data_IF_571494561471
#
_entry.id   IF_571494561471
#
_cell.length_a   1.000
_cell.length_b   1.000
_cell.length_c   1.000
_cell.angle_alpha   90.00
_cell.angle_beta   90.00
_cell.angle_gamma   90.00
#
_symmetry.space_group_name_H-M   'P 1'
#
loop_
_entity.id
_entity.type
_entity.pdbx_description
1 polymer ?
#
# COMPACT_ATOMS: atom_id res chain seq x y z
N UNK A 1 40.46 -60.18 -1.88
CA UNK A 1 41.13 -59.69 -1.20
C UNK A 1 41.30 -58.34 -2.44
N UNK A 2 41.06 -57.19 -2.16
CA UNK A 2 41.42 -55.86 -2.23
C UNK A 2 42.33 -55.43 -3.40
N UNK A 3 41.83 -54.39 -4.18
CA UNK A 3 41.46 -52.94 -3.97
C UNK A 3 40.55 -52.24 -4.77
N UNK A 4 39.50 -51.71 -4.79
CA UNK A 4 39.07 -49.94 -5.22
C UNK A 4 40.16 -48.98 -4.79
N UNK A 5 40.60 -48.34 -5.67
CA UNK A 5 40.53 -47.03 -5.52
C UNK A 5 39.96 -46.18 -6.26
N UNK A 6 39.12 -45.59 -5.78
CA UNK A 6 38.14 -44.67 -6.12
C UNK A 6 39.12 -43.58 -6.11
N UNK A 7 39.44 -42.56 -6.89
CA UNK A 7 39.89 -41.02 -6.58
C UNK A 7 38.71 -40.42 -7.07
N UNK A 8 38.00 -40.02 -6.04
CA UNK A 8 37.22 -39.01 -5.97
C UNK A 8 37.88 -38.12 -5.85
N UNK A 9 38.30 -36.91 -6.65
CA UNK A 9 38.68 -35.85 -6.96
C UNK A 9 38.30 -34.58 -7.10
N UNK A 10 38.02 -34.10 -5.80
CA UNK A 10 37.28 -32.71 -5.71
C UNK A 10 36.62 -31.86 -6.18
N UNK A 11 35.11 -31.96 -6.28
CA UNK A 11 33.88 -31.35 -7.33
C UNK A 11 33.64 -30.18 -6.76
N UNK A 12 34.45 -29.53 -5.69
CA UNK A 12 34.31 -28.66 -4.80
C UNK A 12 34.26 -27.03 -4.91
N UNK A 13 35.30 -26.70 -5.67
CA UNK A 13 36.17 -25.76 -6.07
C UNK A 13 35.20 -24.92 -7.63
N UNK A 14 35.08 -25.88 -7.89
CA UNK A 14 34.30 -25.11 -9.87
C UNK A 14 33.00 -24.71 -8.97
N UNK A 15 32.44 -25.05 -8.92
CA UNK A 15 31.07 -23.96 -8.55
C UNK A 15 30.97 -22.31 -7.73
N UNK A 16 32.05 -22.71 -6.98
CA UNK A 16 32.40 -21.20 -5.68
C UNK A 16 32.90 -20.29 -6.96
N UNK A 17 33.50 -20.76 -8.01
CA UNK A 17 34.47 -20.21 -8.90
C UNK A 17 33.29 -19.72 -10.09
N UNK A 18 32.57 -20.45 -10.21
CA UNK A 18 31.21 -20.20 -11.67
C UNK A 18 30.52 -19.58 -10.58
N UNK A 19 30.01 -19.22 -9.60
CA UNK A 19 29.27 -18.29 -9.08
C UNK A 19 29.92 -16.72 -8.35
N UNK A 20 31.17 -17.27 -8.74
CA UNK A 20 32.17 -15.85 -8.87
C UNK A 20 32.21 -14.99 -10.03
N UNK A 21 31.80 -16.04 -10.59
CA UNK A 21 31.91 -15.28 -12.48
C UNK A 21 30.40 -15.14 -12.79
N UNK A 22 29.54 -16.04 -11.93
CA UNK A 22 28.13 -14.96 -12.06
C UNK A 22 27.76 -14.27 -11.06
N UNK A 23 28.81 -13.56 -10.69
CA UNK A 23 28.14 -12.62 -9.26
C UNK A 23 27.78 -11.62 -9.64
N UNK A 24 26.97 -10.60 -8.92
CA UNK A 24 26.14 -9.80 -8.94
C UNK A 24 27.38 -8.76 -9.26
N UNK A 25 28.49 -8.60 -8.84
CA UNK A 25 29.40 -7.80 -9.14
C UNK A 25 30.42 -7.85 -10.30
N UNK A 26 29.97 -8.72 -11.58
CA UNK A 26 30.41 -9.11 -12.85
C UNK A 26 29.48 -8.35 -13.68
N UNK A 27 28.18 -8.97 -13.07
CA UNK A 27 26.80 -8.08 -13.64
C UNK A 27 26.98 -7.01 -14.02
N UNK A 28 27.16 -6.02 -12.64
CA UNK A 28 27.20 -4.68 -12.58
C UNK A 28 28.20 -3.82 -13.24
N UNK A 29 28.94 -4.54 -13.43
CA UNK A 29 30.72 -4.65 -14.31
C UNK A 29 30.34 -4.06 -15.83
N UNK A 30 29.51 -5.66 -15.99
CA UNK A 30 29.18 -5.62 -17.76
C UNK A 30 27.78 -4.18 -17.80
N UNK A 31 27.12 -4.12 -17.43
CA UNK A 31 25.89 -3.27 -18.19
C UNK A 31 26.52 -2.17 -18.82
N UNK A 32 25.62 -2.12 -19.72
CA UNK A 32 25.44 -1.00 -20.56
C UNK A 32 24.50 -0.12 -20.13
N UNK A 33 24.40 1.23 -20.85
CA UNK A 33 23.45 2.38 -20.30
C UNK A 33 22.36 1.67 -20.01
N UNK A 34 21.68 0.87 -20.79
CA UNK A 34 20.15 0.41 -21.09
C UNK A 34 19.94 -0.63 -19.68
N UNK A 35 20.76 -1.22 -19.12
CA UNK A 35 20.99 -2.13 -18.37
C UNK A 35 20.79 -1.52 -16.87
N UNK A 36 21.89 -0.26 -16.97
CA UNK A 36 21.32 0.56 -15.77
C UNK A 36 20.29 1.25 -15.51
N UNK A 37 20.25 1.72 -16.42
CA UNK A 37 18.33 2.34 -16.56
C UNK A 37 17.44 1.45 -15.92
N UNK A 38 17.44 0.25 -16.40
CA UNK A 38 16.38 -0.57 -16.10
C UNK A 38 16.96 -1.15 -14.45
N UNK A 39 17.68 -1.33 -14.26
CA UNK A 39 18.17 -1.64 -12.78
C UNK A 39 17.80 -0.71 -11.92
N UNK A 40 18.27 0.65 -12.36
CA UNK A 40 18.29 2.03 -11.45
C UNK A 40 16.60 2.19 -11.13
N UNK A 41 15.79 2.01 -12.48
CA UNK A 41 14.12 1.73 -12.74
C UNK A 41 13.90 0.72 -11.24
N UNK A 42 14.15 -0.33 -11.36
CA UNK A 42 13.69 -1.52 -10.36
C UNK A 42 13.88 -1.06 -9.26
N UNK A 43 15.52 -0.80 -8.94
CA UNK A 43 15.74 -0.07 -7.41
C UNK A 43 15.02 0.82 -6.43
N UNK A 44 14.46 2.08 -7.64
CA UNK A 44 13.83 3.18 -7.24
C UNK A 44 12.18 2.51 -7.00
N UNK A 45 12.06 1.41 -7.87
CA UNK A 45 10.85 1.08 -7.83
C UNK A 45 10.15 0.01 -6.32
N UNK A 46 11.33 -0.61 -5.97
CA UNK A 46 11.53 -0.98 -4.77
C UNK A 46 11.61 -0.28 -3.49
N UNK A 47 12.72 0.42 -3.55
CA UNK A 47 12.39 1.40 -2.61
C UNK A 47 11.11 2.37 -2.14
N UNK A 48 10.47 2.43 -2.69
CA UNK A 48 8.89 3.34 -3.22
C UNK A 48 8.08 1.91 -2.85
N UNK A 49 7.82 1.40 -2.98
CA UNK A 49 7.14 -0.27 -2.48
C UNK A 49 7.43 -0.25 -1.35
N UNK A 50 8.60 -0.52 -0.66
CA UNK A 50 8.90 -0.83 0.85
C UNK A 50 8.17 0.85 1.58
N UNK A 51 8.84 1.58 1.26
CA UNK A 51 8.35 3.01 2.20
C UNK A 51 7.10 3.24 2.16
N UNK A 52 5.77 2.90 0.90
CA UNK A 52 4.49 3.04 1.27
C UNK A 52 4.30 1.92 1.73
N UNK A 53 4.66 0.43 1.71
CA UNK A 53 4.18 -0.73 2.58
C UNK A 53 4.56 -0.56 4.17
N UNK A 54 5.69 0.34 4.73
CA UNK A 54 5.84 0.31 6.13
C UNK A 54 4.99 1.40 6.54
N UNK A 55 4.43 2.49 5.52
CA UNK A 55 4.11 3.52 6.53
C UNK A 55 2.16 3.26 6.08
N UNK A 56 1.97 2.65 5.18
CA UNK A 56 0.83 2.16 5.50
C UNK A 56 0.26 1.23 6.55
N UNK A 57 1.33 0.18 6.99
CA UNK A 57 1.09 -0.39 7.72
C UNK A 57 1.01 -0.05 9.06
N UNK A 58 1.80 0.57 9.42
CA UNK A 58 1.95 2.01 10.59
C UNK A 58 0.79 2.78 10.86
N UNK A 59 0.47 3.12 10.04
CA UNK A 59 -0.52 4.38 9.63
C UNK A 59 -2.26 2.86 9.99
N UNK A 60 -1.93 2.01 9.10
CA UNK A 60 -3.11 1.03 9.62
C UNK A 60 -3.31 0.81 10.92
N UNK A 61 -1.95 0.36 11.62
CA UNK A 61 -1.97 -0.26 12.86
C UNK A 61 -2.56 0.55 13.75
N UNK A 62 -2.04 1.69 13.69
CA UNK A 62 -2.99 3.16 15.04
C UNK A 62 -4.06 3.30 14.75
N UNK A 63 -4.79 3.43 13.31
CA UNK A 63 -5.68 3.55 13.21
C UNK A 63 -6.82 2.29 13.73
N UNK A 64 -6.74 0.93 13.91
CA UNK A 64 -6.85 0.14 14.05
C UNK A 64 -7.52 0.21 15.61
N UNK A 65 -6.13 0.42 16.26
CA UNK A 65 -5.91 0.52 17.76
C UNK A 65 -7.05 2.09 18.48
N UNK A 66 -6.83 3.17 17.58
CA UNK A 66 -7.42 3.80 18.11
C UNK A 66 -8.73 4.08 17.69
N UNK A 67 -9.03 3.87 16.37
CA UNK A 67 -10.61 4.16 15.69
C UNK A 67 -11.71 3.10 16.82
N UNK A 68 -11.36 2.15 17.67
CA UNK A 68 -12.67 1.48 18.36
C UNK A 68 -12.67 2.53 20.00
N UNK A 69 -11.45 3.12 20.17
CA UNK A 69 -11.76 3.72 21.50
C UNK A 69 -12.59 5.14 21.41
N UNK A 70 -11.86 5.43 20.19
CA UNK A 70 -12.32 7.10 19.83
C UNK A 70 -13.95 6.95 19.94
N UNK A 71 -14.80 6.09 18.81
CA UNK A 71 -16.13 5.36 18.52
C UNK A 71 -16.49 5.45 19.88
N UNK A 72 -16.23 4.53 20.85
CA UNK A 72 -16.64 4.24 22.07
C UNK A 72 -16.92 5.44 23.39
N UNK A 73 -15.40 6.12 23.10
CA UNK A 73 -15.67 7.10 24.20
C UNK A 73 -16.37 8.26 23.72
N UNK A 74 -16.67 8.56 22.43
CA UNK A 74 -18.02 9.45 21.69
C UNK A 74 -18.88 9.09 22.40
N UNK A 75 -19.53 7.48 22.26
CA UNK A 75 -20.93 7.12 22.70
C UNK A 75 -21.02 7.17 23.93
N UNK A 76 -20.10 7.04 24.88
CA UNK A 76 -20.12 6.95 26.42
C UNK A 76 -19.82 8.33 27.05
N UNK A 77 -19.67 9.30 26.23
CA UNK A 77 -20.31 10.93 26.71
C UNK A 77 -21.21 11.68 26.59
N UNK A 78 -21.95 11.52 27.77
CA UNK A 78 -23.39 11.86 28.20
C UNK A 78 -23.34 13.34 27.19
N UNK A 79 -22.39 14.43 26.89
CA UNK A 79 -22.59 15.52 26.62
C UNK A 79 -22.14 15.67 25.39
N UNK A 80 -23.20 16.32 24.29
CA UNK A 80 -22.31 16.40 22.90
C UNK A 80 -20.70 17.25 22.64
N UNK A 81 -20.79 18.19 24.01
CA UNK A 81 -19.79 19.53 23.84
C UNK A 81 -18.42 18.47 24.24
N UNK A 82 -19.03 17.77 25.42
CA UNK A 82 -17.48 16.87 25.85
C UNK A 82 -17.17 15.81 24.89
N UNK A 83 -17.82 15.38 24.02
CA UNK A 83 -17.50 14.66 23.04
C UNK A 83 -17.67 15.18 21.94
N UNK A 84 -17.59 16.59 21.61
CA UNK A 84 -16.67 17.21 20.45
C UNK A 84 -14.85 17.83 21.24
N UNK A 85 -15.06 18.21 22.48
CA UNK A 85 -13.31 18.55 23.08
C UNK A 85 -12.79 17.19 22.65
N UNK A 86 -13.28 16.01 23.42
CA UNK A 86 -12.31 15.06 22.99
C UNK A 86 -12.12 14.40 21.93
N UNK A 87 -12.73 14.77 21.10
CA UNK A 87 -12.52 14.65 19.12
C UNK A 87 -11.48 15.86 18.79
N UNK A 88 -11.70 16.67 19.57
CA UNK A 88 -10.96 17.89 18.78
C UNK A 88 -9.29 18.01 20.02
N UNK A 89 -9.17 16.70 21.06
CA UNK A 89 -7.59 16.73 21.42
C UNK A 89 -7.04 15.45 20.82
N UNK A 90 -7.97 14.67 19.67
CA UNK A 90 -7.31 13.78 18.91
C UNK A 90 -6.42 13.99 18.37
N UNK A 91 -5.50 12.91 17.87
CA UNK A 91 -4.82 13.57 16.26
C UNK A 91 -5.16 13.61 15.41
N UNK A 92 -4.40 14.46 14.82
CA UNK A 92 -4.76 14.93 13.10
C UNK A 92 -4.68 14.03 11.91
N UNK A 93 -3.91 13.09 12.66
CA UNK A 93 -4.02 11.44 11.72
C UNK A 93 -5.33 10.37 11.64
N UNK A 94 -6.12 11.04 12.98
CA UNK A 94 -7.37 9.96 12.74
C UNK A 94 -9.03 10.53 12.59
N UNK A 95 -9.03 9.77 11.78
CA UNK A 95 -10.38 10.11 10.46
C UNK A 95 -11.51 10.43 11.43
N UNK A 96 -11.65 8.93 12.50
CA UNK A 96 -12.75 9.18 13.28
C UNK A 96 -13.53 10.39 13.54
N UNK A 97 -12.75 11.17 14.54
CA UNK A 97 -12.65 12.42 15.26
C UNK A 97 -13.09 13.35 14.02
N UNK A 98 -12.33 13.24 12.95
CA UNK A 98 -12.44 14.57 11.92
C UNK A 98 -13.90 14.22 11.11
N UNK A 99 -14.55 13.05 11.10
CA UNK A 99 -15.88 12.95 10.31
C UNK A 99 -16.67 13.41 11.07
N UNK A 100 -16.45 13.15 13.02
CA UNK A 100 -17.70 13.72 14.32
C UNK A 100 -17.28 15.00 13.83
N UNK A 101 -16.27 15.57 14.27
CA UNK A 101 -15.99 17.19 13.82
C UNK A 101 -16.72 17.94 13.11
N UNK A 102 -16.55 17.49 11.45
CA UNK A 102 -17.04 18.24 10.37
C UNK A 102 -18.97 18.18 10.60
N UNK A 103 -19.36 16.84 10.93
CA UNK A 103 -20.75 16.78 11.45
C UNK A 103 -20.95 17.85 12.61
N UNK A 104 -20.63 17.66 13.59
CA UNK A 104 -20.89 18.52 14.77
C UNK A 104 -20.59 20.27 14.38
N UNK A 105 -20.00 20.62 13.81
CA UNK A 105 -19.30 21.96 13.17
C UNK A 105 -20.66 22.75 11.76
N UNK A 106 -21.34 21.20 10.76
CA UNK A 106 -21.97 21.26 10.46
C UNK A 106 -23.63 21.66 11.02
N UNK A 107 -24.16 20.63 12.06
CA UNK A 107 -24.73 20.80 13.14
C UNK A 107 -25.04 22.24 13.52
N UNK A 108 -24.06 22.55 13.95
CA UNK A 108 -24.07 23.77 15.08
C UNK A 108 -24.16 25.08 14.16
N UNK A 109 -23.78 24.96 12.91
CA UNK A 109 -23.84 25.94 12.09
C UNK A 109 -25.04 26.82 11.69
N UNK A 110 -25.90 25.73 11.80
CA UNK A 110 -27.84 25.82 11.52
C UNK A 110 -28.54 26.32 13.01
N UNK A 111 -27.80 26.17 14.03
CA UNK A 111 -27.97 26.47 15.38
C UNK A 111 -28.28 27.89 15.54
N UNK A 112 -27.65 28.57 14.92
CA UNK A 112 -27.00 30.25 14.85
C UNK A 112 -28.14 31.02 14.37
N UNK A 113 -28.48 30.23 13.00
CA UNK A 113 -29.62 30.91 12.31
C UNK A 113 -31.12 30.76 12.45
N UNK A 114 -31.75 31.20 13.05
CA UNK A 114 -33.41 31.15 12.85
C UNK A 114 -34.47 30.04 12.84
N UNK A 115 -35.16 29.50 12.57
CA UNK A 115 -36.88 30.41 12.99
C UNK A 115 -38.12 30.28 12.60
N UNK A 116 -38.12 28.98 11.73
CA UNK A 116 -39.24 28.04 11.59
C UNK A 116 -39.09 26.05 11.66
N UNK A 117 -39.49 25.77 12.97
CA UNK A 117 -39.37 24.36 13.17
C UNK A 117 -39.08 23.17 12.06
N UNK A 118 -39.92 23.12 11.01
CA UNK A 118 -40.12 22.18 10.37
C UNK A 118 -39.28 22.17 9.02
N UNK A 119 -39.23 22.97 8.13
CA UNK A 119 -38.61 23.28 7.27
C UNK A 119 -37.02 22.92 7.66
N UNK A 120 -36.69 23.11 8.88
CA UNK A 120 -35.27 23.48 9.50
C UNK A 120 -34.97 21.92 9.78
N UNK A 121 -35.55 21.48 10.05
CA UNK A 121 -35.48 19.98 10.97
C UNK A 121 -34.28 19.36 9.24
N UNK A 122 -35.70 19.48 8.24
CA UNK A 122 -35.19 18.90 7.10
C UNK A 122 -33.98 19.35 6.50
N UNK A 123 -33.55 20.86 6.35
CA UNK A 123 -32.64 21.42 5.74
C UNK A 123 -31.24 21.04 6.80
N UNK A 124 -31.40 20.87 7.90
CA UNK A 124 -30.23 20.18 9.20
C UNK A 124 -30.25 19.35 8.69
N UNK A 125 -31.04 17.70 8.73
CA UNK A 125 -30.36 16.29 8.59
C UNK A 125 -29.66 16.01 6.83
N UNK A 126 -29.96 17.66 5.59
CA UNK A 126 -29.51 17.23 4.85
C UNK A 126 -28.14 17.75 4.31
N UNK A 127 -28.15 18.91 5.33
CA UNK A 127 -26.75 19.23 5.55
C UNK A 127 -25.53 19.05 6.39
N UNK A 128 -26.32 18.32 7.31
CA UNK A 128 -25.33 16.67 8.02
C UNK A 128 -24.90 15.67 7.51
N UNK A 129 -25.73 15.71 6.67
CA UNK A 129 -25.83 14.52 5.53
C UNK A 129 -24.55 14.80 4.64
N UNK A 130 -24.96 15.83 4.03
CA UNK A 130 -23.58 16.30 3.05
C UNK A 130 -22.48 16.32 3.45
N UNK A 131 -22.20 17.12 5.00
CA UNK A 131 -21.08 17.67 5.50
C UNK A 131 -20.31 15.96 5.90
N UNK A 132 -21.09 15.16 6.08
CA UNK A 132 -20.80 13.65 6.56
C UNK A 132 -20.18 12.97 5.32
N UNK A 133 -20.82 12.67 3.99
CA UNK A 133 -20.41 12.29 3.05
C UNK A 133 -19.36 12.78 2.39
N UNK A 134 -18.74 14.23 2.47
CA UNK A 134 -17.88 15.02 2.16
C UNK A 134 -16.63 14.26 3.39
N UNK A 135 -17.11 14.58 4.41
CA UNK A 135 -16.12 13.82 5.12
C UNK A 135 -15.80 12.53 5.31
N UNK A 136 -16.70 11.73 5.36
CA UNK A 136 -15.76 10.16 4.63
C UNK A 136 -15.46 10.19 3.49
N UNK A 137 -15.82 10.97 2.21
CA UNK A 137 -15.05 10.95 0.91
C UNK A 137 -13.33 11.11 1.20
N UNK A 138 -13.17 12.20 1.28
CA UNK A 138 -12.19 12.44 1.85
C UNK A 138 -11.40 11.70 2.73
N UNK A 139 -11.56 11.46 3.94
CA UNK A 139 -10.32 10.27 4.70
C UNK A 139 -10.46 8.93 4.09
N UNK A 140 -11.34 8.80 3.21
CA UNK A 140 -11.21 7.30 2.56
C UNK A 140 -10.40 7.30 1.34
N UNK A 141 -10.14 9.09 0.86
CA UNK A 141 -8.94 9.37 -0.48
C UNK A 141 -7.71 9.43 0.65
N UNK A 142 -7.53 9.44 1.58
CA UNK A 142 -6.40 9.67 2.56
C UNK A 142 -6.35 7.77 2.82
N UNK A 143 -6.95 7.22 2.71
CA UNK A 143 -6.36 5.84 2.92
C UNK A 143 -5.77 5.13 1.54
N UNK A 144 -6.09 5.22 0.83
CA UNK A 144 -5.64 5.27 -0.64
C UNK A 144 -4.34 5.47 -0.97
N UNK A 145 -3.72 6.81 -0.05
CA UNK A 145 -1.87 7.16 -0.39
C UNK A 145 -1.46 6.35 -0.40
N UNK A 146 -0.80 6.11 -1.47
CA UNK A 146 0.65 5.06 -2.07
C UNK A 146 -0.02 3.95 -2.76
N UNK A 147 -1.38 3.60 -2.73
CA UNK A 147 -1.75 2.49 -3.13
C UNK A 147 -1.87 2.10 -4.98
N UNK A 148 -1.57 3.62 -5.47
CA UNK A 148 -1.44 3.56 -6.81
C UNK A 148 0.14 3.20 -6.54
N UNK A 149 1.25 3.71 -6.23
CA UNK A 149 2.30 3.57 -6.44
C UNK A 149 2.53 1.53 -6.33
N UNK A 150 2.11 1.17 -5.20
CA UNK A 150 2.12 -0.10 -5.25
C UNK A 150 1.40 -1.05 -6.15
N UNK A 151 0.03 -0.37 -6.65
CA UNK A 151 -0.23 -1.30 -8.17
C UNK A 151 0.57 -1.30 -8.95
N UNK A 152 0.96 -0.12 -9.52
CA UNK A 152 1.68 0.31 -10.87
C UNK A 152 2.97 -0.55 -10.46
N UNK A 153 3.77 -0.58 -9.25
CA UNK A 153 5.03 -1.16 -9.38
C UNK A 153 4.89 -2.82 -9.47
N UNK A 154 3.90 -3.05 -8.86
CA UNK A 154 3.63 -4.77 -9.05
C UNK A 154 3.02 -5.06 -10.13
N UNK A 155 2.37 -4.17 -11.10
CA UNK A 155 1.95 -4.43 -12.62
C UNK A 155 3.24 -4.46 -13.64
N UNK A 156 3.77 -3.26 -13.08
CA UNK A 156 4.99 -2.78 -14.16
C UNK A 156 6.58 -3.55 -14.12
N UNK A 157 6.87 -3.33 -13.12
CA UNK A 157 8.10 -3.87 -12.50
C UNK A 157 8.54 -5.69 -13.28
N UNK A 158 7.58 -6.43 -13.11
CA UNK A 158 7.73 -8.06 -13.81
C UNK A 158 8.28 -7.04 -15.49
N UNK A 159 7.59 -6.23 -15.95
CA UNK A 159 8.03 -6.04 -17.23
C UNK A 159 9.16 -5.40 -17.49
N UNK A 160 9.23 -4.31 -16.49
CA UNK A 160 10.95 -3.79 -16.84
C UNK A 160 12.09 -4.99 -16.17
N UNK A 161 11.78 -5.95 -15.35
CA UNK A 161 12.51 -6.71 -15.23
C UNK A 161 13.05 -7.40 -17.20
N UNK A 162 11.46 -7.95 -17.43
CA UNK A 162 11.71 -8.97 -19.04
C UNK A 162 12.50 -8.00 -19.73
N UNK A 163 12.51 -6.43 -19.82
CA UNK A 163 12.71 -5.83 -20.51
C UNK A 163 14.62 -5.67 -20.64
N UNK A 164 15.05 -5.77 -19.24
CA UNK A 164 16.58 -6.24 -18.99
C UNK A 164 17.13 -7.63 -19.79
N UNK A 165 16.02 -8.43 -19.58
CA UNK A 165 16.82 -9.81 -20.36
C UNK A 165 16.67 -9.70 -21.35
N UNK A 166 15.35 -9.31 -22.29
CA UNK A 166 15.58 -9.08 -23.93
C UNK A 166 16.79 -8.15 -24.01
N UNK A 167 17.33 -7.15 -23.38
CA UNK A 167 18.31 -6.25 -23.94
C UNK A 167 19.47 -7.02 -23.77
N UNK A 168 19.50 -7.56 -22.62
CA UNK A 168 21.06 -8.23 -22.13
C UNK A 168 21.35 -9.47 -23.07
N UNK A 169 19.96 -10.19 -23.43
CA UNK A 169 20.51 -11.45 -24.83
C UNK A 169 20.25 -10.58 -26.00
N UNK A 170 20.06 -10.12 -26.26
CA UNK A 170 20.37 -8.86 -27.63
C UNK A 170 21.56 -8.55 -27.66
N UNK A 171 22.12 -8.00 -26.56
CA UNK A 171 23.99 -7.65 -27.03
C UNK A 171 24.76 -8.40 -26.50
N UNK A 172 24.21 -10.17 -26.09
CA UNK A 172 25.02 -10.69 -26.19
C UNK A 172 25.27 -11.43 -27.44
N UNK A 173 24.12 -11.54 -28.41
CA UNK A 173 23.76 -12.06 -29.27
C UNK A 173 24.74 -10.94 -30.69
N UNK A 174 24.65 -9.63 -30.63
CA UNK A 174 25.88 -9.25 -31.03
C UNK A 174 27.29 -9.23 -30.96
N UNK A 175 27.73 -9.28 -29.69
CA UNK A 175 28.86 -9.86 -29.37
C UNK A 175 29.21 -11.08 -29.89
N UNK A 176 28.43 -11.90 -29.95
CA UNK A 176 29.08 -13.63 -30.78
C UNK A 176 28.82 -13.30 -32.57
N UNK A 177 27.99 -12.75 -32.73
CA UNK A 177 27.68 -12.25 -34.50
C UNK A 177 29.32 -11.47 -34.70
N UNK A 178 29.57 -10.16 -33.77
CA UNK A 178 31.06 -9.64 -34.24
C UNK A 178 32.12 -10.54 -34.04
N UNK A 179 32.19 -11.61 -32.80
CA UNK A 179 33.34 -12.61 -32.89
C UNK A 179 33.64 -13.92 -33.88
N UNK A 180 32.22 -13.76 -34.20
CA UNK A 180 32.18 -15.02 -35.29
C UNK A 180 32.35 -16.23 -34.54
N UNK A 181 32.42 -16.50 -33.04
CA UNK A 181 32.65 -17.51 -32.22
C UNK A 181 31.09 -18.04 -31.53
N UNK A 182 30.56 -18.78 -32.05
CA UNK A 182 29.55 -19.26 -31.07
C UNK A 182 29.91 -20.41 -30.56
N UNK A 183 30.58 -20.12 -29.90
CA UNK A 183 30.73 -21.47 -28.56
C UNK A 183 29.54 -20.99 -27.29
N UNK A 184 28.82 -22.20 -26.30
CA UNK A 184 27.90 -22.52 -25.13
C UNK A 184 28.64 -21.57 -24.61
N UNK A 185 30.16 -21.31 -24.25
CA UNK A 185 30.70 -20.99 -22.99
C UNK A 185 30.27 -19.22 -23.41
N UNK A 186 30.30 -18.60 -24.62
CA UNK A 186 30.55 -17.64 -24.84
C UNK A 186 28.65 -17.20 -24.97
N UNK A 187 27.69 -17.99 -24.99
CA UNK A 187 26.67 -17.53 -24.73
C UNK A 187 26.14 -17.49 -23.39
N UNK A 188 26.37 -18.64 -22.41
CA UNK A 188 25.63 -18.99 -20.87
C UNK A 188 25.83 -18.16 -20.24
N UNK A 189 27.29 -17.28 -19.89
CA UNK A 189 27.18 -15.99 -19.09
C UNK A 189 26.62 -15.27 -19.31
N UNK A 190 26.41 -14.38 -20.83
CA UNK A 190 25.41 -13.20 -20.69
C UNK A 190 24.22 -13.92 -20.34
N UNK A 191 23.21 -14.95 -20.82
CA UNK A 191 22.11 -15.12 -21.09
C UNK A 191 21.58 -15.41 -19.51
N UNK A 192 22.62 -16.33 -18.68
CA UNK A 192 22.45 -16.17 -17.26
C UNK A 192 22.18 -15.00 -16.57
N UNK A 193 23.68 -13.77 -16.51
CA UNK A 193 23.27 -12.48 -16.23
C UNK A 193 21.78 -11.58 -16.26
N UNK A 194 21.23 -12.15 -17.31
CA UNK A 194 19.94 -11.43 -18.11
C UNK A 194 19.06 -11.88 -17.84
N UNK A 195 18.74 -13.37 -17.03
CA UNK A 195 18.11 -13.72 -16.39
C UNK A 195 17.71 -13.05 -15.22
N UNK A 196 18.76 -13.33 -14.30
CA UNK A 196 18.61 -12.38 -13.13
C UNK A 196 18.25 -11.27 -12.88
N UNK A 197 18.15 -10.09 -14.13
CA UNK A 197 17.20 -8.78 -14.11
C UNK A 197 15.90 -9.22 -13.84
N UNK A 198 15.06 -10.60 -14.77
CA UNK A 198 13.42 -10.20 -14.51
C UNK A 198 13.40 -10.96 -13.04
N UNK A 199 14.31 -11.91 -12.45
CA UNK A 199 13.85 -12.25 -11.44
C UNK A 199 13.75 -11.56 -10.19
N UNK A 200 14.87 -10.18 -10.52
CA UNK A 200 14.96 -9.01 -9.96
C UNK A 200 13.38 -8.11 -9.79
N UNK A 201 12.90 -8.23 -11.00
CA UNK A 201 11.32 -7.55 -11.30
C UNK A 201 10.48 -8.34 -10.25
N UNK A 202 10.86 -9.83 -10.54
CA UNK A 202 9.45 -10.57 -9.98
C UNK A 202 9.47 -10.32 -8.37
N UNK A 203 11.02 -10.27 -7.72
CA UNK A 203 11.12 -9.96 -6.06
C UNK A 203 10.77 -8.73 -5.79
N UNK A 204 10.65 -7.85 -6.87
CA UNK A 204 10.01 -6.40 -6.62
C UNK A 204 8.39 -6.47 -6.60
N UNK A 205 8.16 -7.28 -7.56
CA UNK A 205 6.81 -7.11 -8.05
C UNK A 205 5.68 -7.75 -6.80
N UNK A 206 6.40 -8.91 -6.54
CA UNK A 206 5.72 -9.85 -5.37
C UNK A 206 5.11 -9.29 -3.97
N UNK A 207 6.02 -8.57 -3.54
CA UNK A 207 5.69 -7.61 -2.20
C UNK A 207 4.62 -6.62 -2.64
N UNK A 208 4.76 -5.75 -3.13
CA UNK A 208 4.12 -4.67 -4.11
C UNK A 208 2.64 -5.49 -4.40
N UNK A 209 2.42 -6.39 -5.15
CA UNK A 209 0.72 -6.47 -5.55
C UNK A 209 -0.02 -7.47 -4.10
N UNK A 210 0.87 -7.84 -2.91
CA UNK A 210 0.25 -8.38 -1.88
C UNK A 210 0.39 -7.40 -0.88
N UNK A 211 0.83 -6.81 -0.97
CA UNK A 211 0.77 -5.33 0.17
C UNK A 211 -0.27 -4.19 -0.46
N UNK A 212 -0.40 -3.99 -1.92
CA UNK A 212 -1.91 -3.51 -2.47
C UNK A 212 -2.81 -4.22 -2.10
N UNK A 213 -2.82 -5.39 -2.01
CA UNK A 213 -4.22 -6.57 -2.08
C UNK A 213 -4.90 -6.65 -0.92
N UNK A 214 -3.59 -6.79 -0.37
CA UNK A 214 -3.99 -6.44 1.59
C UNK A 214 -4.50 -5.07 2.29
N UNK A 215 -3.62 -4.47 1.74
CA UNK A 215 -4.10 -2.52 2.09
C UNK A 215 -5.54 -2.13 1.39
N UNK A 216 -6.13 -2.35 0.48
CA UNK A 216 -7.28 -2.03 -0.63
C UNK A 216 -8.54 -2.92 0.14
N UNK A 217 -8.39 -4.35 0.81
CA UNK A 217 -9.16 -5.29 1.58
C UNK A 217 -9.11 -4.47 3.33
N UNK A 218 -8.50 -3.88 3.51
CA UNK A 218 -8.18 -3.36 4.83
C UNK A 218 -9.02 -1.69 5.16
N UNK A 219 -8.98 -1.04 3.73
CA UNK A 219 -9.21 -0.10 3.46
C UNK A 219 -11.12 0.36 3.62
N UNK A 220 -11.57 -0.56 2.68
CA UNK A 220 -12.63 -1.07 2.38
C UNK A 220 -13.29 -1.58 3.60
N UNK A 221 -13.18 -2.11 4.83
CA UNK A 221 -13.49 -2.69 6.00
C UNK A 221 -13.16 -1.15 6.96
N UNK A 222 -12.36 -0.42 6.76
CA UNK A 222 -12.16 0.89 7.30
C UNK A 222 -13.36 1.47 7.03
N UNK A 223 -13.61 1.99 5.63
CA UNK A 223 -14.75 2.76 4.88
C UNK A 223 -16.16 2.62 5.02
N UNK A 224 -16.36 1.12 5.08
CA UNK A 224 -17.88 0.54 6.15
C UNK A 224 -18.08 0.89 7.48
N UNK A 225 -16.59 0.71 8.13
CA UNK A 225 -17.07 1.55 9.51
C UNK A 225 -17.16 3.48 9.48
N UNK A 226 -16.41 3.73 8.40
CA UNK A 226 -16.57 5.29 8.45
C UNK A 226 -18.54 5.92 7.80
N UNK A 227 -18.90 5.17 7.33
CA UNK A 227 -20.26 4.70 6.91
C UNK A 227 -21.27 4.40 7.93
N UNK A 228 -20.41 3.06 8.78
CA UNK A 228 -21.57 2.83 9.62
C UNK A 228 -21.76 4.51 10.70
N UNK A 229 -20.37 4.70 11.22
CA UNK A 229 -20.31 5.90 11.83
C UNK A 229 -20.48 7.12 11.73
N UNK A 230 -20.86 7.56 10.29
CA UNK A 230 -21.49 8.48 10.14
C UNK A 230 -23.14 8.25 9.96
N UNK A 231 -23.42 7.11 9.63
CA UNK A 231 -25.33 7.17 10.12
C UNK A 231 -25.50 7.56 11.28
N UNK A 232 -24.49 6.70 12.36
CA UNK A 232 -24.75 6.95 13.84
C UNK A 232 -24.89 8.26 14.08
N UNK A 233 -23.84 9.14 13.47
CA UNK A 233 -23.60 10.66 13.92
C UNK A 233 -24.87 11.39 13.02
N UNK A 234 -25.04 11.05 11.86
CA UNK A 234 -26.28 11.54 11.00
C UNK A 234 -27.89 11.59 11.97
N UNK A 235 -27.81 10.50 12.45
CA UNK A 235 -29.14 9.78 13.42
C UNK A 235 -29.10 10.92 14.55
N UNK A 236 -27.95 10.80 15.22
CA UNK A 236 -27.57 11.61 16.50
C UNK A 236 -27.58 12.88 16.14
N UNK A 237 -27.61 13.94 15.59
CA UNK A 237 -27.82 14.96 15.01
C UNK A 237 -28.67 15.49 14.89
N UNK A 238 -29.40 14.66 14.30
CA UNK A 238 -30.49 14.45 13.67
C UNK A 238 -32.05 14.43 14.88
N UNK A 239 -31.83 13.50 15.30
CA UNK A 239 -32.83 13.31 16.40
C UNK A 239 -32.62 13.69 17.58
N UNK A 240 -31.11 13.70 18.38
CA UNK A 240 -30.84 14.10 19.71
C UNK A 240 -30.94 12.94 20.37
N UNK A 241 -30.36 11.87 19.80
CA UNK A 241 -30.92 10.51 20.25
C UNK A 241 -29.97 9.33 19.53
N UNK A 242 -29.15 8.33 19.98
CA UNK A 242 -28.59 7.29 19.02
C UNK A 242 -30.05 6.06 18.65
N UNK A 243 -29.41 5.75 17.25
CA UNK A 243 -30.81 5.13 17.13
C UNK A 243 -30.73 3.35 17.12
N UNK A 244 -29.64 3.37 18.30
CA UNK A 244 -29.37 1.88 18.52
C UNK A 244 -30.00 1.49 19.94
N UNK A 245 -30.84 2.96 20.65
CA UNK A 245 -31.39 2.40 21.61
C UNK A 245 -32.63 1.78 21.61
N UNK A 246 -34.12 2.12 20.42
CA UNK A 246 -34.85 1.85 19.98
C UNK A 246 -35.14 0.22 20.19
N UNK A 247 -34.23 -0.74 19.98
CA UNK A 247 -34.20 -2.22 20.01
C UNK A 247 -34.27 -3.35 21.14
N UNK A 248 -33.63 -2.36 22.37
CA UNK A 248 -33.41 -2.97 23.43
C UNK A 248 -34.52 -2.80 24.58
N UNK A 249 -35.65 -2.31 24.49
CA UNK A 249 -37.11 -2.01 25.74
C UNK A 249 -37.86 -3.14 24.43
N UNK A 250 -38.17 -4.46 24.68
CA UNK A 250 -39.49 -4.52 24.43
C UNK A 250 -39.31 -6.21 25.39
#
# INVERSE_FOLDING_TARGET
MLQETTTAAAAGGNNAEALQQMSFAHLLQNFDTVGWIVFITLAVMSVMSVYWIVINFIKNMRLRGSADRVISTFWETPNAQDAIRYMEEQSKAEPFSKIALDAAQAAAHHQRHEGSRLVESLNRSEFVDRALRQAVTRESGRLEDGLAVLATTGSTAPFVGLLGTVWGIYHALIKIGATGQASIDAVAGPVGEALIMTAIGLFVAIPAVLAYNFFTRVNRVTNNKFDTFAHDLHDFFATGSRVGEIGSKR
#
